data_IF_154495585094
#
_entry.id   IF_154495585094
#
_cell.length_a   1.000
_cell.length_b   1.000
_cell.length_c   1.000
_cell.angle_alpha   90.00
_cell.angle_beta   90.00
_cell.angle_gamma   90.00
#
_symmetry.space_group_name_H-M   'P 1'
#
loop_
_entity.id
_entity.type
_entity.pdbx_description
1 polymer ?
#
# COMPACT_ATOMS: atom_id res chain seq x y z
N UNK A 1 4.67 26.91 -11.80
CA UNK A 1 4.62 26.62 -10.90
C UNK A 1 3.04 26.36 -9.95
N UNK A 2 2.44 25.28 -9.95
CA UNK A 2 0.90 25.42 -9.91
C UNK A 2 1.07 24.89 -8.28
N UNK A 3 0.47 25.78 -7.47
CA UNK A 3 0.24 25.43 -5.89
C UNK A 3 -0.98 24.11 -5.67
N UNK A 4 -0.38 23.55 -5.28
CA UNK A 4 -1.10 21.87 -5.07
C UNK A 4 -1.23 22.27 -3.44
N UNK A 5 -2.94 23.02 -3.60
CA UNK A 5 -4.18 22.98 -2.47
C UNK A 5 -3.39 22.77 -0.90
N UNK A 6 -3.42 23.72 0.06
CA UNK A 6 -3.86 23.83 1.50
C UNK A 6 -4.51 22.28 1.72
N UNK A 7 -3.81 21.80 1.69
CA UNK A 7 -4.68 20.08 2.40
C UNK A 7 -4.53 20.54 4.20
N UNK A 8 -5.29 20.12 4.30
CA UNK A 8 -5.30 19.50 6.28
C UNK A 8 -3.69 19.10 6.66
N UNK A 9 -2.97 19.70 7.37
CA UNK A 9 -1.90 19.17 7.59
C UNK A 9 -2.13 17.01 7.78
N UNK A 10 -0.96 16.36 7.46
CA UNK A 10 -0.81 15.13 7.01
C UNK A 10 -1.50 14.64 8.37
N UNK A 11 -2.45 14.03 8.80
CA UNK A 11 -2.11 13.14 9.47
C UNK A 11 -1.52 12.00 9.97
N UNK A 12 -1.01 11.11 11.48
CA UNK A 12 -0.45 10.42 11.73
C UNK A 12 -0.29 9.18 10.52
N UNK A 13 0.67 8.48 10.52
CA UNK A 13 0.43 7.12 9.74
C UNK A 13 -0.44 6.19 10.13
N UNK A 14 -1.41 5.88 9.76
CA UNK A 14 -2.48 5.30 10.38
C UNK A 14 -2.29 3.51 10.51
N UNK A 15 -1.88 2.94 9.12
CA UNK A 15 -1.73 1.83 8.86
C UNK A 15 -0.62 1.44 8.21
N UNK A 16 0.28 0.40 8.77
CA UNK A 16 1.51 -0.50 8.25
C UNK A 16 1.58 -1.09 7.67
N UNK A 17 1.70 -1.71 5.96
CA UNK A 17 1.43 -2.96 5.23
C UNK A 17 2.74 -3.37 4.77
N UNK A 18 3.36 -4.78 5.51
CA UNK A 18 4.52 -5.52 5.40
C UNK A 18 3.77 -6.83 5.28
N UNK A 19 4.41 -7.08 3.89
CA UNK A 19 4.37 -8.55 3.02
C UNK A 19 5.99 -9.13 2.66
N UNK A 20 5.81 -10.22 3.73
CA UNK A 20 7.57 -11.39 3.87
C UNK A 20 7.02 -12.56 2.98
N UNK A 21 5.91 -12.92 2.86
CA UNK A 21 5.74 -13.96 2.14
C UNK A 21 4.97 -13.37 0.88
N UNK A 22 5.16 -14.09 -0.65
CA UNK A 22 4.26 -14.20 -1.46
C UNK A 22 2.58 -14.57 -1.68
N UNK A 23 2.59 -14.58 -0.37
CA UNK A 23 1.10 -14.91 -0.49
C UNK A 23 0.21 -14.26 0.92
N UNK A 24 0.63 -13.68 2.24
CA UNK A 24 0.84 -12.89 2.87
C UNK A 24 1.12 -11.47 2.95
N UNK A 25 -0.19 -10.81 3.17
CA UNK A 25 0.45 -9.65 4.03
C UNK A 25 -0.10 -9.07 5.29
N UNK A 26 0.62 -8.54 6.37
CA UNK A 26 0.37 -8.05 7.46
C UNK A 26 -0.13 -6.71 7.14
N UNK A 27 -1.54 -6.17 8.00
CA UNK A 27 -1.91 -5.12 8.12
C UNK A 27 -2.46 -4.41 9.48
N UNK A 28 -1.55 -3.48 9.96
CA UNK A 28 -1.61 -3.05 11.07
C UNK A 28 -2.09 -1.72 11.08
N UNK A 29 -2.81 -1.52 12.15
CA UNK A 29 -3.52 -0.52 12.58
C UNK A 29 -2.60 0.24 13.61
N UNK A 30 -1.68 1.44 13.33
CA UNK A 30 -0.85 1.57 14.27
C UNK A 30 -0.85 2.80 14.67
N UNK A 31 -2.09 3.78 14.39
CA UNK A 31 -2.55 4.73 14.67
C UNK A 31 -3.28 5.05 16.24
N UNK A 32 -3.75 3.97 16.62
CA UNK A 32 -3.91 4.39 18.04
C UNK A 32 -3.46 3.33 18.62
N UNK A 33 -2.78 2.26 18.19
CA UNK A 33 -1.71 1.60 18.61
C UNK A 33 -0.55 1.35 19.57
N UNK A 34 -0.20 2.55 18.26
CA UNK A 34 1.62 2.97 17.59
C UNK A 34 2.19 1.76 17.32
N UNK A 35 3.43 1.56 17.87
CA UNK A 35 4.47 0.81 17.50
C UNK A 35 5.04 -0.39 18.09
N UNK A 36 4.23 -1.43 18.28
CA UNK A 36 5.07 -2.35 19.18
C UNK A 36 6.32 -2.55 19.02
N UNK A 37 7.02 -3.17 20.48
CA UNK A 37 7.80 -3.18 20.66
C UNK A 37 8.89 -4.02 18.93
N UNK A 38 8.24 -5.21 19.36
CA UNK A 38 8.30 -7.00 18.34
C UNK A 38 8.86 -6.13 16.77
N UNK A 39 7.40 -5.11 16.19
CA UNK A 39 7.58 -4.53 15.06
C UNK A 39 8.43 -3.45 15.40
N UNK A 40 8.82 -2.72 15.98
CA UNK A 40 10.30 -2.08 16.22
C UNK A 40 11.61 -2.55 15.76
N UNK A 41 11.79 -3.99 16.62
CA UNK A 41 13.05 -4.38 16.55
C UNK A 41 13.09 -4.82 15.00
N UNK A 42 12.17 -5.10 14.40
CA UNK A 42 11.76 -5.71 12.88
C UNK A 42 11.94 -4.28 11.86
N UNK A 43 11.69 -3.59 11.87
CA UNK A 43 11.83 -1.77 11.36
C UNK A 43 13.20 -1.55 11.27
N UNK A 44 13.65 -1.97 12.72
CA UNK A 44 15.22 -0.80 12.76
C UNK A 44 16.26 -1.81 12.59
N UNK A 45 16.05 -3.01 12.86
CA UNK A 45 17.35 -4.04 12.16
C UNK A 45 17.83 -4.09 10.76
N UNK A 46 19.11 -3.42 10.84
CA UNK A 46 19.82 -3.41 9.05
C UNK A 46 19.90 -4.79 8.69
N UNK A 47 19.88 -5.49 8.75
CA UNK A 47 19.89 -6.89 8.23
C UNK A 47 19.05 -7.32 7.67
N UNK A 48 17.34 -6.64 7.75
CA UNK A 48 16.47 -7.44 7.20
C UNK A 48 16.27 -5.80 6.07
N UNK A 49 16.56 -6.15 5.27
CA UNK A 49 16.05 -5.18 3.50
C UNK A 49 14.31 -4.91 3.60
N UNK A 50 14.27 -3.66 4.08
CA UNK A 50 12.67 -3.31 3.28
C UNK A 50 13.05 -2.60 2.16
N UNK A 51 11.64 -3.03 1.40
CA UNK A 51 11.50 -3.14 -0.23
C UNK A 51 10.10 -2.21 -0.26
N UNK A 52 10.47 -1.00 -1.39
CA UNK A 52 8.36 -0.34 -1.95
C UNK A 52 8.70 0.82 -2.78
N UNK A 53 7.98 1.05 -3.20
CA UNK A 53 8.26 2.37 -4.09
C UNK A 53 7.65 3.79 -3.09
N UNK A 54 8.72 4.66 -3.32
CA UNK A 54 8.36 5.80 -3.01
C UNK A 54 8.77 5.80 -0.90
N UNK A 55 9.16 4.42 -0.45
CA UNK A 55 9.90 4.21 0.63
C UNK A 55 10.42 5.28 1.68
N UNK A 56 11.34 5.67 1.09
CA UNK A 56 11.97 6.90 1.89
C UNK A 56 11.18 7.32 2.53
N UNK A 57 10.00 8.22 1.76
CA UNK A 57 9.00 9.24 2.08
C UNK A 57 8.44 8.30 3.56
N UNK A 58 7.83 7.21 3.47
CA UNK A 58 7.14 6.61 4.32
C UNK A 58 8.11 6.24 5.72
N UNK A 59 9.25 5.93 5.27
CA UNK A 59 10.47 5.99 6.39
C UNK A 59 10.45 7.37 7.14
N UNK A 60 10.36 7.86 6.29
CA UNK A 60 10.33 9.78 6.99
C UNK A 60 9.01 10.14 7.63
N UNK A 61 8.24 9.40 6.91
CA UNK A 61 6.80 9.80 7.77
C UNK A 61 6.58 8.62 9.10
N UNK A 62 7.26 7.77 9.39
CA UNK A 62 7.01 6.61 10.37
C UNK A 62 7.59 7.37 11.69
N UNK A 63 9.39 8.08 11.36
CA UNK A 63 9.78 8.20 11.84
C UNK A 63 9.36 9.73 12.77
N UNK A 64 8.69 10.65 11.72
CA UNK A 64 8.05 11.72 12.64
C UNK A 64 6.75 11.48 13.31
N UNK A 65 5.96 10.33 12.86
CA UNK A 65 4.79 10.18 13.60
C UNK A 65 5.14 9.36 14.54
N UNK A 66 5.59 8.00 15.01
CA UNK A 66 5.54 7.21 16.03
C UNK A 66 7.38 7.20 16.45
N UNK A 67 8.50 8.11 16.11
CA UNK A 67 9.24 7.73 16.54
C UNK A 67 10.48 6.58 16.37
N UNK A 68 10.04 5.85 15.03
CA UNK A 68 10.62 4.80 14.46
C UNK A 68 11.77 4.70 13.66
N UNK A 69 13.24 4.39 13.67
CA UNK A 69 13.48 4.67 12.51
C UNK A 69 13.81 3.79 11.46
N UNK A 70 13.39 3.33 10.46
CA UNK A 70 13.28 2.24 9.69
C UNK A 70 14.76 2.30 8.92
N UNK A 71 15.14 1.11 8.73
CA UNK A 71 17.09 0.72 8.56
C UNK A 71 16.74 -0.20 7.60
N UNK A 72 17.95 0.16 6.07
CA UNK A 72 18.03 -0.73 5.47
C UNK A 72 16.69 -0.71 4.37
N UNK A 73 16.78 0.67 3.80
CA UNK A 73 15.75 0.66 2.60
C UNK A 73 16.05 0.81 1.45
N UNK A 74 15.37 -0.02 0.29
CA UNK A 74 15.57 -0.16 -1.22
C UNK A 74 14.08 0.49 -1.65
N UNK A 75 14.26 1.38 -2.46
CA UNK A 75 13.31 2.05 -3.39
C UNK A 75 13.26 1.78 -4.68
N UNK A 76 12.31 0.88 -4.91
CA UNK A 76 11.91 -0.35 -6.07
C UNK A 76 11.85 0.82 -7.78
N UNK A 77 11.62 2.10 -7.27
CA UNK A 77 11.29 2.83 -8.52
C UNK A 77 12.62 3.44 -8.98
N UNK A 78 13.51 3.84 -7.81
CA UNK A 78 15.34 3.81 -8.17
C UNK A 78 15.67 2.85 -8.39
N UNK A 79 16.01 1.72 -8.35
CA UNK A 79 15.81 -0.01 -8.79
C UNK A 79 15.87 -0.35 -10.27
N UNK A 80 14.17 0.12 -10.05
CA UNK A 80 14.00 0.07 -11.39
C UNK A 80 14.61 1.13 -12.65
N UNK A 81 14.77 2.38 -12.40
CA UNK A 81 15.65 3.17 -13.24
C UNK A 81 17.02 2.58 -13.53
N UNK A 82 17.84 1.97 -12.75
CA UNK A 82 19.12 1.58 -12.91
C UNK A 82 19.31 0.38 -13.27
N UNK A 83 18.15 -0.57 -13.62
CA UNK A 83 18.03 -2.88 -14.32
C UNK A 83 17.20 -2.03 -15.47
N UNK A 84 16.02 -1.15 -15.57
CA UNK A 84 15.65 -1.32 -16.85
C UNK A 84 15.83 -0.23 -18.10
N UNK A 85 16.11 -0.62 -19.15
CA UNK A 85 16.39 0.42 -19.91
C UNK A 85 15.21 1.75 -20.30
N UNK A 86 15.26 2.48 -20.69
CA UNK A 86 14.24 3.59 -21.25
C UNK A 86 14.37 5.03 -20.88
N UNK A 87 15.36 4.61 -20.03
CA UNK A 87 15.88 6.24 -19.28
C UNK A 87 14.60 6.61 -18.14
N UNK A 88 15.15 7.81 -17.04
CA UNK A 88 14.63 7.71 -16.17
C UNK A 88 13.42 8.19 -16.07
N UNK A 89 12.37 7.36 -14.94
CA UNK A 89 11.46 7.59 -15.20
C UNK A 89 10.49 7.36 -13.64
N UNK A 90 9.72 7.90 -13.11
CA UNK A 90 8.54 7.68 -11.95
C UNK A 90 7.92 6.74 -12.04
N UNK A 91 8.40 5.57 -11.10
CA UNK A 91 7.63 4.33 -11.31
C UNK A 91 6.59 4.23 -9.72
N UNK A 92 5.65 3.77 -10.24
CA UNK A 92 4.28 3.43 -9.62
C UNK A 92 4.53 1.81 -9.03
N UNK A 93 3.78 1.27 -8.00
CA UNK A 93 3.43 -0.08 -7.77
C UNK A 93 2.86 -0.43 -8.92
N UNK A 94 2.04 -0.25 -9.58
CA UNK A 94 0.60 -0.57 -10.78
C UNK A 94 2.15 -0.38 -12.14
N UNK A 95 2.37 0.55 -12.36
CA UNK A 95 3.49 0.43 -13.66
C UNK A 95 4.53 -0.33 -13.34
N UNK A 96 5.26 -0.42 -12.30
CA UNK A 96 6.02 -1.84 -12.42
C UNK A 96 5.78 -3.19 -12.25
N UNK A 97 4.44 -3.30 -11.75
CA UNK A 97 3.73 -4.60 -11.87
C UNK A 97 3.58 -4.99 -13.03
N UNK A 98 2.32 -3.93 -14.12
CA UNK A 98 2.28 -4.23 -15.65
C UNK A 98 3.29 -4.51 -16.69
N UNK A 99 4.97 -3.50 -15.73
CA UNK A 99 5.96 -3.75 -16.89
C UNK A 99 6.62 -4.93 -16.68
N UNK A 100 7.09 -5.76 -15.28
CA UNK A 100 7.63 -6.45 -15.09
C UNK A 100 7.04 -7.67 -15.35
N UNK A 101 6.09 -7.89 -14.47
CA UNK A 101 5.08 -9.28 -14.46
C UNK A 101 3.78 -9.38 -15.25
N UNK A 102 3.89 -8.39 -16.35
CA UNK A 102 2.28 -8.50 -16.78
C UNK A 102 1.35 -8.39 -16.39
N UNK A 103 0.81 -8.42 -14.92
CA UNK A 103 -0.24 -8.33 -13.90
C UNK A 103 -0.91 -6.83 -14.09
N UNK A 104 -2.05 -6.57 -14.10
CA UNK A 104 -2.80 -5.26 -13.66
C UNK A 104 -3.18 -5.24 -11.61
N UNK A 105 -2.80 -4.14 -11.28
CA UNK A 105 -3.51 -3.88 -9.59
C UNK A 105 -4.86 -3.90 -9.74
N UNK A 106 -5.43 -4.91 -9.69
CA UNK A 106 -7.09 -4.52 -9.66
C UNK A 106 -7.21 -3.33 -8.34
N UNK A 107 -7.87 -2.48 -8.74
CA UNK A 107 -9.03 -1.33 -7.66
C UNK A 107 -9.93 -2.32 -7.23
N UNK A 108 -10.41 -2.60 -6.54
CA UNK A 108 -11.63 -2.38 -5.64
C UNK A 108 -12.45 -4.03 -6.33
N UNK A 109 -11.99 -4.88 -6.18
CA UNK A 109 -12.88 -6.15 -6.36
C UNK A 109 -14.58 -5.84 -5.37
N UNK A 110 -15.21 -6.14 -5.77
CA UNK A 110 -16.34 -5.97 -4.85
C UNK A 110 -16.26 -7.35 -3.82
N UNK A 111 -16.45 -7.48 -2.58
CA UNK A 111 -16.04 -8.75 -1.58
C UNK A 111 -16.87 -9.48 -2.31
N UNK A 112 -16.43 -11.14 -2.17
CA UNK A 112 -17.31 -12.06 -2.73
C UNK A 112 -18.58 -12.31 -2.29
N UNK A 113 -18.22 -11.70 -0.47
CA UNK A 113 -19.12 -12.17 0.24
C UNK A 113 -20.66 -10.98 -0.43
N UNK A 114 -20.31 -9.94 -0.43
CA UNK A 114 -21.12 -8.84 -0.74
C UNK A 114 -21.99 -8.78 -1.99
N UNK A 115 -21.01 -9.59 -3.12
CA UNK A 115 -21.89 -9.94 -4.23
C UNK A 115 -22.98 -10.85 -4.19
N UNK A 116 -22.84 -11.67 -3.01
CA UNK A 116 -23.69 -12.62 -2.95
C UNK A 116 -25.48 -12.58 -2.24
N UNK A 117 -25.24 -10.97 -1.85
CA UNK A 117 -26.81 -10.22 -1.23
C UNK A 117 -27.36 -10.11 -2.08
N UNK A 118 -27.14 -9.78 -3.08
CA UNK A 118 -27.83 -8.49 -4.64
C UNK A 118 -28.93 -9.30 -5.10
N UNK A 119 -28.93 -10.62 -4.73
CA UNK A 119 -30.11 -11.48 -5.23
C UNK A 119 -31.43 -12.11 -4.37
N UNK A 120 -32.47 -10.97 -4.87
CA UNK A 120 -34.02 -11.51 -4.98
C UNK A 120 -34.83 -10.51 -4.87
N UNK A 121 -34.90 -9.78 -5.70
CA UNK A 121 -36.49 -9.08 -5.97
C UNK A 121 -36.53 -9.35 -7.27
N UNK A 122 -37.77 -10.35 -7.61
CA UNK A 122 -38.42 -11.47 -8.28
C UNK A 122 -39.85 -10.82 -7.86
N UNK A 123 -40.10 -9.63 -8.79
CA UNK A 123 -41.69 -9.48 -8.93
C UNK A 123 -42.03 -10.26 -9.45
N UNK A 124 -42.90 -11.03 -8.62
CA UNK A 124 -44.01 -11.57 -9.06
C UNK A 124 -45.44 -10.41 -9.28
N UNK A 125 -46.00 -10.52 -10.66
CA UNK A 125 -46.77 -10.31 -11.22
C UNK A 125 -47.81 -10.70 -10.95
N UNK A 126 -49.30 -9.81 -10.29
CA UNK A 126 -50.25 -10.61 -10.78
C UNK A 126 -51.11 -9.75 -11.31
N UNK A 127 -51.58 -10.44 -12.41
CA UNK A 127 -52.23 -10.28 -13.65
C UNK A 127 -53.70 -10.76 -12.90
N UNK A 128 -54.72 -10.26 -13.23
CA UNK A 128 -56.22 -10.42 -13.49
C UNK A 128 -57.16 -11.24 -12.75
N UNK A 129 -58.53 -10.98 -12.39
CA UNK A 129 -59.36 -10.78 -12.58
C UNK A 129 -60.66 -9.67 -11.44
#
# INVERSE_FOLDING_TARGET
MSSMWNGVSPGKAAVMQICGETDHCHVLHIFHSGIPQSLRFLLEDPTLLKVGVGIANDAVKVFKDHNVSIKSLEDLSCLANRKLAGGPQKWGLESLTRKLISKEVLEGLPDPEVAACQGSETLEGVASE
#
